data_IF_030965852062
#
_entry.id   IF_030965852062
#
_cell.length_a   1.000
_cell.length_b   1.000
_cell.length_c   1.000
_cell.angle_alpha   90.00
_cell.angle_beta   90.00
_cell.angle_gamma   90.00
#
_symmetry.space_group_name_H-M   'P 1'
#
loop_
_entity.id
_entity.type
_entity.pdbx_description
1 polymer ?
#
# COMPACT_ATOMS: atom_id res chain seq x y z
N UNK A 1 18.03 9.82 43.11
CA UNK A 1 18.15 10.55 42.33
C UNK A 1 17.80 12.24 42.72
N UNK A 2 18.79 13.07 42.99
CA UNK A 2 18.30 14.16 43.53
C UNK A 2 17.95 14.99 42.17
N UNK A 3 17.09 15.36 41.26
CA UNK A 3 16.52 16.77 39.99
C UNK A 3 17.36 18.23 41.20
N UNK A 4 18.17 18.87 40.06
CA UNK A 4 19.04 19.76 39.89
C UNK A 4 17.35 20.72 40.57
N UNK A 5 17.26 21.46 41.09
CA UNK A 5 15.85 22.69 40.78
C UNK A 5 16.11 23.44 40.36
N UNK A 6 17.15 24.18 39.86
CA UNK A 6 17.79 25.01 38.81
C UNK A 6 17.39 24.67 37.56
N UNK A 7 17.73 23.26 37.24
CA UNK A 7 17.57 22.64 36.01
C UNK A 7 16.30 22.70 35.45
N UNK A 8 15.59 22.29 37.01
CA UNK A 8 13.85 22.12 36.65
C UNK A 8 13.28 23.55 36.33
N UNK A 9 13.64 24.79 36.44
CA UNK A 9 13.34 25.75 36.98
C UNK A 9 13.69 26.66 35.22
N UNK A 10 14.69 26.17 34.61
CA UNK A 10 15.35 26.70 33.16
C UNK A 10 14.50 25.91 31.93
N UNK A 11 14.52 24.39 32.15
CA UNK A 11 13.59 23.79 31.84
C UNK A 11 11.67 24.23 31.76
N UNK A 12 11.22 24.89 32.78
CA UNK A 12 9.74 25.18 33.03
C UNK A 12 9.97 26.58 32.65
N UNK A 13 10.62 27.61 32.39
CA UNK A 13 10.92 28.89 31.34
C UNK A 13 10.72 28.53 30.02
N UNK A 14 11.74 27.85 29.90
CA UNK A 14 11.99 27.43 28.08
C UNK A 14 10.62 27.07 27.99
N UNK A 15 9.59 25.70 28.22
CA UNK A 15 8.53 25.32 27.83
C UNK A 15 7.71 26.35 28.15
N UNK A 16 8.01 27.92 29.11
CA UNK A 16 6.55 28.38 28.97
C UNK A 16 6.78 29.79 27.64
N UNK A 17 8.32 29.88 27.47
CA UNK A 17 8.54 30.94 26.34
C UNK A 17 8.01 30.60 25.02
N UNK A 18 7.95 28.81 24.65
CA UNK A 18 7.58 28.18 23.62
C UNK A 18 5.82 28.47 23.59
N UNK A 19 5.39 28.08 24.50
CA UNK A 19 4.11 28.60 24.89
C UNK A 19 3.46 29.75 24.35
N UNK A 20 3.90 30.98 24.72
CA UNK A 20 4.03 32.46 24.60
C UNK A 20 4.23 32.61 23.31
N UNK A 21 5.57 32.19 22.83
CA UNK A 21 5.68 32.07 20.91
C UNK A 21 4.18 31.53 20.28
N UNK A 22 3.94 30.17 20.56
CA UNK A 22 3.00 29.61 19.65
C UNK A 22 1.65 30.08 20.31
N UNK A 23 1.21 30.66 20.73
CA UNK A 23 0.22 31.90 21.24
C UNK A 23 0.13 33.08 20.15
N UNK A 24 1.09 33.71 20.15
CA UNK A 24 1.63 34.84 19.90
C UNK A 24 1.35 34.59 17.76
N UNK A 25 1.70 33.39 17.97
CA UNK A 25 1.74 32.89 15.79
C UNK A 25 0.44 32.77 15.72
N UNK A 26 -0.14 32.36 16.79
CA UNK A 26 -2.23 31.93 16.94
C UNK A 26 -3.07 32.99 16.32
N UNK A 27 -2.85 34.28 16.72
CA UNK A 27 -3.65 35.52 16.26
C UNK A 27 -4.46 35.52 17.69
N UNK A 28 -4.06 34.97 18.38
CA UNK A 28 -5.21 35.00 19.95
C UNK A 28 -5.30 36.52 20.77
N UNK A 29 -6.05 36.85 20.43
CA UNK A 29 -6.18 38.49 21.01
C UNK A 29 -7.20 38.77 22.12
N UNK A 30 -7.19 39.00 23.43
CA UNK A 30 -5.91 39.30 24.08
C UNK A 30 -5.02 38.39 24.44
N UNK A 31 -3.76 38.11 24.45
CA UNK A 31 -2.94 37.03 25.09
C UNK A 31 -3.10 37.36 26.48
N UNK A 32 -3.52 36.93 27.64
CA UNK A 32 -3.55 37.06 28.75
C UNK A 32 -2.11 37.23 29.71
N UNK A 33 -1.75 38.23 30.05
CA UNK A 33 -0.73 38.91 30.91
C UNK A 33 0.54 37.73 31.69
N UNK A 34 1.25 36.92 30.53
CA UNK A 34 2.44 36.01 31.56
C UNK A 34 2.93 36.58 31.98
N UNK A 35 3.75 36.66 32.78
CA UNK A 35 5.29 37.29 33.44
C UNK A 35 5.44 36.13 33.94
N UNK A 36 6.73 36.68 34.36
CA UNK A 36 7.44 35.44 35.03
C UNK A 36 7.45 34.80 36.36
N UNK A 37 5.87 35.05 36.46
CA UNK A 37 5.53 34.14 37.58
C UNK A 37 3.99 33.81 37.21
N UNK A 38 3.97 33.48 36.14
CA UNK A 38 2.25 32.80 35.63
C UNK A 38 2.72 31.12 36.05
N UNK A 39 1.56 30.95 36.64
CA UNK A 39 1.36 29.34 37.46
C UNK A 39 1.47 28.36 36.53
N UNK A 40 1.44 27.36 36.85
CA UNK A 40 1.13 25.83 36.21
C UNK A 40 -0.40 25.75 35.71
N UNK A 41 -1.19 25.86 36.45
CA UNK A 41 -2.83 26.11 36.39
C UNK A 41 -3.07 27.41 35.40
N UNK A 42 -1.71 28.70 35.30
CA UNK A 42 -2.24 29.46 34.02
C UNK A 42 -1.79 29.13 32.81
N UNK A 43 -0.64 28.45 32.56
CA UNK A 43 0.10 28.22 31.59
C UNK A 43 -1.13 26.73 30.55
N UNK A 44 -2.06 25.48 32.11
CA UNK A 44 -2.67 24.73 31.43
C UNK A 44 -3.68 25.55 30.76
N UNK A 45 -4.24 26.46 31.67
CA UNK A 45 -5.87 27.12 31.13
C UNK A 45 -5.18 28.00 29.42
N UNK A 46 -4.46 28.02 29.38
CA UNK A 46 -3.62 28.77 27.86
C UNK A 46 -3.03 27.37 26.74
N UNK A 47 -2.84 26.72 27.33
CA UNK A 47 -2.99 25.38 26.58
C UNK A 47 -4.52 24.87 26.03
N UNK A 48 -5.31 25.24 26.92
CA UNK A 48 -6.87 24.65 26.88
C UNK A 48 -7.19 25.74 26.18
N UNK A 49 -7.31 26.61 26.23
CA UNK A 49 -7.96 27.69 25.34
C UNK A 49 -7.12 27.95 23.96
N UNK A 50 -5.78 27.56 24.04
CA UNK A 50 -5.25 27.49 22.43
C UNK A 50 -5.76 26.01 21.60
N UNK A 51 -5.69 24.95 22.80
CA UNK A 51 -6.35 23.77 21.91
C UNK A 51 -7.66 24.22 21.63
N UNK A 52 -8.96 24.65 22.30
CA UNK A 52 -9.90 25.09 21.82
C UNK A 52 -10.23 25.97 20.67
N UNK A 53 -9.34 27.14 20.71
CA UNK A 53 -9.14 27.96 19.26
C UNK A 53 -8.76 27.36 17.90
N UNK A 54 -8.08 26.57 18.67
CA UNK A 54 -7.35 25.38 17.05
C UNK A 54 -8.05 24.89 17.02
N UNK A 55 -9.71 24.49 17.36
CA UNK A 55 -10.35 23.51 17.01
C UNK A 55 -11.51 24.64 16.33
N UNK A 56 -11.67 25.89 16.23
CA UNK A 56 -12.85 26.26 15.94
C UNK A 56 -12.40 27.77 14.82
N UNK A 57 -10.77 28.00 14.61
CA UNK A 57 -10.37 29.26 13.78
C UNK A 57 -10.12 28.95 12.66
N UNK A 58 -10.00 27.28 11.81
CA UNK A 58 -10.31 26.35 10.62
C UNK A 58 -10.45 25.26 10.81
N UNK A 59 -11.36 25.16 9.37
CA UNK A 59 -11.40 23.82 8.90
C UNK A 59 -12.57 23.50 8.07
N UNK A 60 -13.11 24.16 6.68
CA UNK A 60 -14.04 23.50 5.42
C UNK A 60 -13.29 22.56 4.85
N UNK A 61 -11.88 22.41 5.01
CA UNK A 61 -11.34 20.99 3.83
C UNK A 61 -11.15 19.85 4.90
N UNK A 62 -10.77 20.01 6.18
CA UNK A 62 -11.00 18.54 7.01
C UNK A 62 -12.75 18.03 7.39
N UNK A 63 -13.16 18.93 7.51
CA UNK A 63 -14.57 18.60 7.73
C UNK A 63 -15.53 17.99 6.62
N UNK A 64 -15.22 18.58 5.61
CA UNK A 64 -15.63 17.97 4.22
C UNK A 64 -15.03 16.90 3.96
N UNK A 65 -13.63 16.80 3.83
CA UNK A 65 -13.09 15.60 3.49
C UNK A 65 -13.68 14.27 5.03
N UNK A 66 -13.57 14.76 6.25
CA UNK A 66 -14.30 13.75 7.06
C UNK A 66 -15.85 13.33 6.67
N UNK A 67 -16.50 14.44 6.42
CA UNK A 67 -18.19 13.91 5.85
C UNK A 67 -18.52 12.82 4.76
N UNK A 68 -17.06 13.44 3.69
CA UNK A 68 -17.08 11.99 2.19
C UNK A 68 -16.97 10.81 3.22
N UNK A 69 -15.73 10.74 3.99
CA UNK A 69 -15.17 9.49 4.30
C UNK A 69 -16.29 8.77 5.63
N UNK A 70 -16.80 9.47 6.72
CA UNK A 70 -18.25 9.19 7.49
C UNK A 70 -19.04 8.78 6.26
N UNK A 71 -19.56 9.20 4.91
CA UNK A 71 -20.47 8.49 3.76
C UNK A 71 -19.93 7.24 3.53
N UNK A 72 -19.08 7.17 3.04
CA UNK A 72 -18.19 5.40 2.45
C UNK A 72 -18.30 4.84 3.64
N UNK A 73 -18.06 5.19 5.04
CA UNK A 73 -18.15 4.33 6.13
C UNK A 73 -19.43 3.53 6.25
N UNK A 74 -20.76 4.45 6.09
CA UNK A 74 -22.56 4.00 5.77
C UNK A 74 -22.62 3.18 4.86
N UNK A 75 -21.77 2.69 3.82
CA UNK A 75 -22.03 1.99 2.84
C UNK A 75 -21.94 0.66 3.16
N UNK A 76 -23.39 -0.02 2.81
CA UNK A 76 -23.34 -1.38 3.52
C UNK A 76 -23.86 -2.19 1.78
N UNK A 77 -23.93 -3.62 1.93
CA UNK A 77 -23.95 -4.40 0.92
C UNK A 77 -25.49 -5.21 0.90
N UNK A 78 -26.21 -5.07 0.27
CA UNK A 78 -27.93 -5.38 0.02
C UNK A 78 -27.94 -6.48 0.23
N UNK A 79 -27.21 -7.64 -0.42
CA UNK A 79 -27.49 -9.35 -0.22
C UNK A 79 -26.22 -9.89 0.41
N UNK A 80 -24.88 -9.00 1.38
CA UNK A 80 -23.92 -9.53 1.68
C UNK A 80 -23.86 -8.71 2.73
N UNK A 81 -23.92 -8.93 4.14
CA UNK A 81 -23.75 -7.70 5.04
C UNK A 81 -22.34 -8.28 5.94
N UNK A 82 -21.44 -9.30 5.56
CA UNK A 82 -20.07 -9.22 5.84
C UNK A 82 -19.38 -9.29 4.06
N UNK A 83 -19.81 -8.17 3.20
CA UNK A 83 -18.78 -8.03 1.85
C UNK A 83 -17.22 -7.88 2.18
N UNK A 84 -16.74 -8.83 2.71
CA UNK A 84 -15.45 -9.04 2.86
C UNK A 84 -14.59 -7.65 2.43
N UNK A 85 -14.81 -7.55 1.12
CA UNK A 85 -13.94 -6.92 0.02
C UNK A 85 -13.77 -4.99 0.46
N UNK A 86 -15.56 -5.03 0.71
CA UNK A 86 -15.56 -3.33 1.80
C UNK A 86 -15.16 -3.10 2.84
N UNK A 87 -15.33 -4.38 4.00
CA UNK A 87 -14.98 -4.17 5.48
C UNK A 87 -13.75 -3.83 5.54
N UNK A 88 -12.81 -4.66 4.78
CA UNK A 88 -11.05 -4.56 4.84
C UNK A 88 -11.02 -3.32 4.15
N UNK A 89 -12.00 -2.83 3.11
CA UNK A 89 -11.37 -0.74 2.82
C UNK A 89 -12.02 -0.07 3.91
N UNK A 90 -12.78 -0.31 4.29
CA UNK A 90 -13.78 0.59 5.28
C UNK A 90 -12.94 0.23 6.66
N UNK A 91 -12.25 -0.51 7.17
CA UNK A 91 -10.79 -0.43 8.00
C UNK A 91 -10.21 0.56 7.61
N UNK A 92 -9.41 0.44 6.16
CA UNK A 92 -8.61 1.73 6.03
C UNK A 92 -8.38 2.89 5.75
N UNK A 93 -10.04 2.82 5.63
CA UNK A 93 -10.93 4.48 5.56
C UNK A 93 -11.20 5.49 7.01
N UNK A 94 -11.51 4.27 7.94
CA UNK A 94 -11.62 4.36 9.46
C UNK A 94 -10.31 5.02 10.13
N UNK A 95 -9.16 3.99 9.64
CA UNK A 95 -7.81 4.29 9.80
C UNK A 95 -7.35 5.46 9.49
N UNK A 96 -7.79 6.24 8.09
CA UNK A 96 -7.19 7.38 7.46
C UNK A 96 -8.05 8.37 8.13
N UNK A 97 -9.55 8.38 8.12
CA UNK A 97 -10.35 9.90 9.16
C UNK A 97 -9.77 9.74 10.37
N UNK A 98 -9.06 8.20 11.34
CA UNK A 98 -8.31 8.85 12.81
C UNK A 98 -7.49 9.26 12.35
N UNK A 99 -6.67 9.47 11.90
CA UNK A 99 -5.24 10.33 11.16
C UNK A 99 -5.27 11.67 10.53
N UNK A 100 -6.18 11.86 10.20
CA UNK A 100 -7.01 13.29 9.45
C UNK A 100 -7.53 14.16 10.60
N UNK A 101 -7.80 13.36 11.62
CA UNK A 101 -8.70 14.15 13.06
C UNK A 101 -7.41 14.60 14.40
N UNK A 102 -6.22 13.13 13.89
CA UNK A 102 -5.26 13.70 15.01
C UNK A 102 -4.28 14.46 14.17
N UNK A 103 -4.60 15.10 13.29
CA UNK A 103 -3.26 15.74 12.31
C UNK A 103 -3.66 17.18 12.13
N UNK A 104 -2.16 18.29 12.37
CA UNK A 104 -2.69 19.63 12.89
C UNK A 104 -3.02 19.98 10.77
N UNK A 105 -3.48 21.11 10.91
CA UNK A 105 -4.16 22.00 10.11
C UNK A 105 -2.54 21.70 8.56
N UNK A 106 -1.80 22.58 9.49
CA UNK A 106 -0.58 22.75 8.38
C UNK A 106 0.08 21.38 7.59
N UNK A 107 -0.28 20.29 8.61
CA UNK A 107 0.15 19.20 7.64
C UNK A 107 -0.51 18.12 7.36
N UNK A 108 -1.62 18.66 6.69
CA UNK A 108 -2.81 18.04 6.38
C UNK A 108 -2.32 16.96 5.17
N UNK A 109 -2.33 15.70 5.05
CA UNK A 109 -1.98 14.66 4.15
C UNK A 109 -2.54 15.58 2.55
N UNK A 110 -1.49 15.21 1.59
CA UNK A 110 -2.00 15.78 0.17
C UNK A 110 -3.57 15.18 -0.28
N UNK A 111 -3.83 13.71 0.38
CA UNK A 111 -4.50 12.82 0.01
C UNK A 111 -6.07 13.52 0.48
N UNK A 112 -6.32 14.70 1.13
CA UNK A 112 -7.40 15.07 2.52
C UNK A 112 -7.20 16.07 0.89
N UNK A 113 -6.96 17.00 0.26
CA UNK A 113 -6.82 17.75 -0.76
C UNK A 113 -8.09 17.11 -2.27
N UNK A 114 -7.20 15.92 -2.64
CA UNK A 114 -7.37 15.04 -3.44
C UNK A 114 -9.20 14.11 -3.11
N UNK A 115 -9.48 13.95 -1.74
CA UNK A 115 -10.79 13.46 -1.37
C UNK A 115 -11.50 14.53 -1.46
N UNK A 116 -11.05 15.91 -1.42
CA UNK A 116 -12.23 17.10 -1.42
C UNK A 116 -12.33 17.36 -3.12
N UNK A 117 -11.32 17.30 -3.63
CA UNK A 117 -11.58 17.39 -5.30
C UNK A 117 -12.36 16.44 -5.77
N UNK A 118 -12.44 15.53 -5.22
CA UNK A 118 -13.46 14.02 -6.05
C UNK A 118 -12.67 13.19 -6.69
N UNK A 119 -11.43 13.55 -6.45
CA UNK A 119 -9.73 12.74 -7.30
C UNK A 119 -9.30 11.43 -6.17
N UNK A 120 -10.15 11.18 -5.11
CA UNK A 120 -9.74 10.27 -4.60
C UNK A 120 -10.70 9.24 -4.60
N UNK A 121 -10.57 7.98 -4.66
CA UNK A 121 -11.00 6.60 -5.09
C UNK A 121 -12.16 6.44 -4.25
N UNK A 122 -12.22 6.88 -3.15
CA UNK A 122 -13.74 6.87 -1.98
C UNK A 122 -14.55 7.66 -2.35
N UNK A 123 -13.79 9.11 -3.10
CA UNK A 123 -15.38 9.96 -3.79
C UNK A 123 -15.67 9.72 -4.64
N UNK A 124 -14.64 9.15 -5.83
CA UNK A 124 -14.91 8.16 -7.20
C UNK A 124 -16.61 7.25 -7.00
N UNK A 125 -16.06 6.57 -6.02
CA UNK A 125 -17.16 5.38 -5.83
C UNK A 125 -18.15 5.90 -5.21
N UNK A 126 -18.20 7.38 -4.45
CA UNK A 126 -19.50 7.48 -4.23
C UNK A 126 -20.00 8.28 -5.10
N UNK A 127 -19.00 9.12 -6.13
CA UNK A 127 -20.36 9.54 -7.37
C UNK A 127 -20.28 8.76 -8.19
N UNK A 128 -19.97 7.21 -8.31
CA UNK A 128 -20.25 6.28 -9.08
C UNK A 128 -21.92 5.70 -8.30
N UNK A 129 -21.82 5.59 -7.08
CA UNK A 129 -23.21 5.46 -6.54
C UNK A 129 -24.20 6.49 -6.69
N UNK A 130 -24.04 7.97 -6.56
CA UNK A 130 -25.08 8.93 -6.60
C UNK A 130 -25.39 9.17 -7.68
N UNK A 131 -24.38 9.01 -8.73
CA UNK A 131 -24.72 9.73 -10.41
C UNK A 131 -24.48 8.41 -11.33
N UNK A 132 -24.81 7.44 -10.97
CA UNK A 132 -24.43 5.98 -11.81
C UNK A 132 -25.51 5.76 -12.86
N UNK A 133 -26.79 6.17 -12.57
CA UNK A 133 -27.95 6.44 -13.72
C UNK A 133 -28.06 7.82 -14.58
N UNK A 134 -26.93 9.18 -14.17
CA UNK A 134 -26.94 9.57 -14.89
C UNK A 134 -25.70 10.56 -15.83
N UNK A 135 -24.56 9.15 -15.23
CA UNK A 135 -23.49 9.41 -15.58
C UNK A 135 -23.49 9.16 -17.48
N UNK A 136 -22.79 9.46 -18.18
CA UNK A 136 -22.62 9.14 -19.37
C UNK A 136 -21.49 8.51 -19.91
N UNK A 137 -21.96 7.13 -20.70
CA UNK A 137 -21.34 5.19 -20.79
C UNK A 137 -19.85 6.01 -20.65
N UNK A 138 -19.20 6.94 -21.34
CA UNK A 138 -17.99 7.02 -21.32
C UNK A 138 -17.13 7.08 -20.06
N UNK A 139 -18.08 8.29 -19.03
CA UNK A 139 -17.49 8.64 -17.83
C UNK A 139 -17.82 7.40 -17.00
N UNK A 140 -18.79 6.79 -16.98
CA UNK A 140 -19.15 5.69 -16.05
C UNK A 140 -17.89 4.51 -16.43
N UNK A 141 -17.59 4.29 -17.49
CA UNK A 141 -16.30 3.22 -17.31
C UNK A 141 -15.35 3.80 -17.32
N UNK A 142 -14.65 5.10 -17.14
CA UNK A 142 -13.38 5.60 -16.79
C UNK A 142 -13.69 5.55 -15.42
N UNK A 143 -14.70 6.12 -14.52
CA UNK A 143 -15.49 6.03 -13.16
C UNK A 143 -14.87 4.44 -12.50
N UNK A 144 -16.14 3.52 -13.27
CA UNK A 144 -15.95 2.06 -12.79
C UNK A 144 -14.40 1.67 -13.28
N UNK A 145 -13.75 1.51 -14.16
CA UNK A 145 -12.65 1.78 -14.34
C UNK A 145 -11.25 2.12 -12.75
N UNK A 146 -11.24 3.17 -12.77
CA UNK A 146 -11.16 4.17 -11.67
C UNK A 146 -11.19 3.69 -10.16
N UNK A 147 -12.69 3.41 -10.16
CA UNK A 147 -13.08 2.39 -9.21
C UNK A 147 -11.94 0.72 -8.82
N UNK A 148 -12.49 0.36 -10.01
CA UNK A 148 -11.71 -1.39 -10.16
C UNK A 148 -10.17 -1.30 -9.97
N UNK A 149 -9.83 -0.41 -10.56
CA UNK A 149 -7.82 -0.09 -10.66
C UNK A 149 -7.92 0.08 -8.48
N UNK A 150 -8.29 1.28 -8.19
CA UNK A 150 -8.16 1.30 -6.60
C UNK A 150 -8.59 0.82 -5.67
N UNK A 151 -10.24 0.59 -5.67
CA UNK A 151 -10.88 -0.36 -4.68
C UNK A 151 -11.05 -1.52 -5.15
N UNK A 152 -10.56 -1.81 -6.24
CA UNK A 152 -10.55 -3.75 -6.49
C UNK A 152 -12.04 -3.80 -7.18
N UNK A 153 -11.99 -4.76 -8.10
CA UNK A 153 -12.88 -5.28 -9.23
C UNK A 153 -14.13 -5.87 -7.94
N UNK A 154 -14.29 -6.64 -6.89
CA UNK A 154 -15.47 -7.00 -6.18
C UNK A 154 -16.29 -5.39 -5.84
N UNK A 155 -15.85 -4.71 -5.59
CA UNK A 155 -16.27 -3.17 -5.27
C UNK A 155 -16.94 -2.28 -6.44
N UNK A 156 -16.10 -2.47 -7.65
CA UNK A 156 -16.67 -2.39 -8.58
C UNK A 156 -17.80 -2.83 -9.40
N UNK A 157 -17.37 -3.93 -9.01
CA UNK A 157 -19.21 -4.88 -9.70
C UNK A 157 -19.87 -4.34 -8.96
N UNK A 158 -20.30 -4.95 -7.43
CA UNK A 158 -20.90 -4.38 -6.48
C UNK A 158 -21.62 -2.98 -6.76
N UNK A 159 -20.85 -1.87 -6.83
CA UNK A 159 -21.44 -0.42 -6.97
C UNK A 159 -22.02 -0.43 -8.92
N UNK A 160 -21.60 -1.08 -9.77
CA UNK A 160 -22.02 -1.28 -10.84
C UNK A 160 -23.50 -1.84 -11.36
N UNK A 161 -23.73 -3.11 -10.05
CA UNK A 161 -24.74 -3.68 -9.97
C UNK A 161 -25.81 -2.70 -8.75
N UNK A 162 -25.51 -1.57 -8.47
CA UNK A 162 -26.11 -1.36 -7.58
C UNK A 162 -26.45 -1.52 -6.02
N UNK A 163 -25.85 -2.29 -5.70
CA UNK A 163 -25.61 -3.34 -4.49
C UNK A 163 -25.39 -2.95 -3.42
N UNK A 164 -24.35 -1.51 -3.33
CA UNK A 164 -23.95 -0.56 -2.53
C UNK A 164 -25.13 0.57 -2.41
N UNK A 165 -25.54 0.49 -0.74
CA UNK A 165 -26.43 1.11 -0.77
C UNK A 165 -26.06 1.92 0.69
N UNK A 166 -26.48 3.09 1.06
CA UNK A 166 -26.46 4.29 2.56
C UNK A 166 -27.08 3.48 3.47
N UNK A 167 -26.37 3.01 4.55
CA UNK A 167 -27.14 2.53 6.05
C UNK A 167 -28.11 3.69 6.29
N UNK A 168 -29.57 3.83 6.15
CA UNK A 168 -30.27 4.28 6.68
C UNK A 168 -30.29 4.79 8.29
N UNK A 169 -30.59 5.53 9.15
CA UNK A 169 -30.11 5.43 10.54
C UNK A 169 -31.60 4.77 11.09
N UNK A 170 -31.67 3.49 11.36
CA UNK A 170 -32.48 2.46 11.50
C UNK A 170 -32.20 2.01 13.21
N UNK A 171 -33.36 2.74 13.35
CA UNK A 171 -33.81 2.58 15.21
C UNK A 171 -33.43 1.45 15.96
N UNK A 172 -33.42 1.07 17.26
CA UNK A 172 -33.30 -0.24 17.83
C UNK A 172 -33.33 -0.89 17.78
N UNK A 173 -32.83 -2.54 17.64
CA UNK A 173 -33.11 -3.79 17.46
C UNK A 173 -34.08 -3.93 18.90
N UNK A 174 -35.60 -4.42 18.21
CA UNK A 174 -37.11 -4.90 19.13
C UNK A 174 -36.72 -6.39 19.10
N UNK A 175 -37.07 -7.18 20.29
CA UNK A 175 -36.64 -8.51 20.08
C UNK A 175 -37.37 -9.52 19.95
N UNK A 176 -36.75 -11.04 20.08
CA UNK A 176 -37.19 -12.23 19.82
C UNK A 176 -38.96 -12.28 19.65
N UNK A 177 -39.59 -13.23 18.86
CA UNK A 177 -40.64 -14.07 18.97
C UNK A 177 -40.19 -16.01 17.93
N UNK A 178 -39.44 -16.42 18.23
CA UNK A 178 -39.85 -17.33 19.54
C UNK A 178 -41.32 -18.05 18.80
N UNK A 179 -40.72 -19.61 17.52
CA UNK A 179 -41.57 -20.35 17.36
C UNK A 179 -42.95 -20.42 17.99
N UNK A 180 -43.62 -21.80 16.75
CA UNK A 180 -43.56 -22.93 17.07
C UNK A 180 -45.20 -23.53 16.41
N UNK A 181 -45.47 -24.95 16.20
CA UNK A 181 -44.67 -25.85 15.72
C UNK A 181 -46.06 -26.99 15.01
N UNK A 182 -45.65 -27.93 14.41
CA UNK A 182 -45.98 -29.20 13.49
C UNK A 182 -47.33 -29.67 12.52
N UNK A 183 -47.29 -30.57 11.87
CA UNK A 183 -46.80 -31.79 11.59
C UNK A 183 -46.23 -32.38 10.72
N UNK A 184 -45.32 -33.09 10.26
CA UNK A 184 -45.03 -34.57 10.55
C UNK A 184 -45.58 -35.74 9.98
N UNK A 185 -45.67 -36.37 8.79
CA UNK A 185 -45.73 -37.80 8.91
C UNK A 185 -44.87 -37.85 7.66
N UNK A 186 -43.57 -38.80 8.02
CA UNK A 186 -43.19 -40.16 8.21
C UNK A 186 -42.63 -41.07 7.19
N UNK A 187 -41.96 -41.43 7.40
CA UNK A 187 -41.19 -42.89 6.81
C UNK A 187 -40.13 -42.80 5.68
N UNK A 188 -39.03 -43.14 5.86
CA UNK A 188 -37.72 -43.81 6.23
C UNK A 188 -37.05 -45.11 5.01
N UNK A 189 -36.06 -44.52 5.10
CA UNK A 189 -34.67 -45.88 5.22
C UNK A 189 -34.53 -46.47 3.74
N UNK A 190 -34.12 -46.38 3.00
CA UNK A 190 -32.87 -47.43 2.45
C UNK A 190 -31.74 -46.86 2.03
N UNK A 191 -30.17 -47.09 2.67
CA UNK A 191 -29.02 -46.92 1.84
C UNK A 191 -28.52 -48.57 1.43
N UNK A 192 -27.82 -48.86 0.57
CA UNK A 192 -25.98 -48.59 0.21
C UNK A 192 -25.67 -49.27 -0.98
N UNK A 193 -25.14 -48.66 -1.75
CA UNK A 193 -23.81 -49.78 -2.30
C UNK A 193 -23.00 -48.92 -3.51
N UNK A 194 -21.84 -48.77 -4.21
CA UNK A 194 -20.99 -47.51 -4.83
C UNK A 194 -20.75 -47.86 -6.00
N UNK A 195 -20.40 -47.15 -7.47
CA UNK A 195 -19.23 -47.63 -8.11
C UNK A 195 -17.86 -46.83 -8.31
N UNK A 196 -16.52 -47.69 -7.84
CA UNK A 196 -15.92 -48.17 -8.69
C UNK A 196 -15.01 -47.20 -9.23
N UNK A 197 -13.92 -46.67 -9.43
CA UNK A 197 -12.75 -46.18 -10.22
C UNK A 197 -12.27 -47.28 -11.74
N UNK A 198 -11.97 -46.02 -12.50
CA UNK A 198 -10.67 -46.96 -13.21
C UNK A 198 -9.84 -45.77 -13.13
N UNK A 199 -8.48 -46.13 -12.97
CA UNK A 199 -7.29 -45.86 -12.97
C UNK A 199 -6.41 -45.78 -14.76
N UNK A 200 -5.36 -45.36 -15.05
CA UNK A 200 -4.56 -45.26 -16.10
C UNK A 200 -5.32 -44.68 -17.38
N UNK A 201 -4.53 -43.89 -18.02
CA UNK A 201 -2.89 -43.55 -18.57
C UNK A 201 -2.59 -42.22 -18.82
N UNK A 202 -1.34 -41.83 -18.81
CA UNK A 202 -0.76 -40.29 -19.21
C UNK A 202 -0.65 -40.43 -20.60
N UNK A 203 -0.52 -39.42 -21.58
CA UNK A 203 0.33 -39.27 -21.93
C UNK A 203 -0.53 -37.63 -22.79
N UNK A 204 0.69 -36.61 -23.29
CA UNK A 204 0.96 -35.16 -23.02
C UNK A 204 -0.42 -34.19 -24.06
N UNK A 205 0.14 -32.84 -23.73
CA UNK A 205 -1.13 -32.27 -24.45
C UNK A 205 -0.32 -31.90 -25.55
N UNK A 206 -1.63 -31.90 -26.56
CA UNK A 206 -1.57 -31.75 -27.50
C UNK A 206 -1.13 -30.15 -28.21
N UNK A 207 -0.26 -29.54 -28.56
CA UNK A 207 0.21 -28.32 -29.03
C UNK A 207 0.05 -28.27 -30.55
N UNK A 208 -1.22 -27.39 -30.81
CA UNK A 208 -1.11 -26.71 -32.26
C UNK A 208 -0.39 -25.10 -31.99
N UNK A 209 0.86 -24.80 -33.01
CA UNK A 209 1.04 -25.08 -34.42
C UNK A 209 0.50 -23.64 -35.15
N UNK A 210 1.66 -22.97 -35.64
CA UNK A 210 2.90 -23.13 -36.43
C UNK A 210 3.35 -21.69 -36.77
N UNK A 211 4.34 -21.09 -36.40
CA UNK A 211 5.44 -21.17 -37.95
C UNK A 211 6.89 -21.23 -37.16
N UNK A 212 7.65 -22.40 -36.96
CA UNK A 212 8.39 -22.37 -37.18
C UNK A 212 8.91 -22.90 -38.81
N UNK A 213 9.87 -22.09 -39.64
CA UNK A 213 10.49 -22.31 -41.09
C UNK A 213 11.76 -21.45 -41.01
N UNK A 214 12.62 -22.10 -40.06
CA UNK A 214 14.26 -21.71 -40.72
C UNK A 214 14.53 -21.80 -41.99
N UNK A 215 14.52 -20.15 -42.61
CA UNK A 215 15.62 -20.23 -43.48
C UNK A 215 16.78 -18.61 -43.21
N UNK A 216 17.61 -18.81 -43.38
CA UNK A 216 18.98 -17.87 -42.80
C UNK A 216 18.46 -16.50 -43.26
N UNK A 217 19.59 -15.46 -42.86
CA UNK A 217 20.41 -13.89 -43.04
C UNK A 217 19.41 -13.41 -43.35
N UNK A 218 19.01 -12.13 -43.17
CA UNK A 218 19.83 -10.84 -42.87
C UNK A 218 19.40 -9.47 -42.09
N UNK A 219 20.87 -9.14 -41.98
CA UNK A 219 21.07 -7.82 -40.88
C UNK A 219 19.80 -6.76 -40.80
N UNK A 220 19.76 -6.63 -39.49
CA UNK A 220 19.69 -4.67 -39.16
C UNK A 220 19.38 -3.64 -39.64
N UNK A 221 18.30 -2.84 -38.85
CA UNK A 221 19.18 -1.58 -37.75
C UNK A 221 18.22 -1.93 -36.80
N UNK A 222 18.88 -1.59 -35.63
CA UNK A 222 18.79 -0.57 -34.68
C UNK A 222 18.39 0.00 -35.21
N UNK A 223 17.10 1.24 -34.29
CA UNK A 223 16.91 2.05 -34.08
C UNK A 223 16.68 2.43 -32.40
N UNK A 224 17.31 2.91 -31.17
CA UNK A 224 18.26 3.70 -31.20
C UNK A 224 18.29 4.37 -29.74
N UNK A 225 18.48 3.90 -28.67
CA UNK A 225 18.72 4.45 -27.89
C UNK A 225 19.78 3.63 -27.08
N UNK A 226 21.11 4.24 -27.04
CA UNK A 226 22.39 3.34 -26.42
C UNK A 226 22.33 3.78 -24.80
N UNK A 227 22.06 2.30 -23.99
CA UNK A 227 22.54 2.42 -22.83
C UNK A 227 24.01 2.86 -22.55
N UNK A 228 23.73 3.88 -21.54
CA UNK A 228 25.32 4.53 -20.86
C UNK A 228 26.18 3.75 -20.77
N UNK A 229 27.22 3.90 -20.82
CA UNK A 229 28.48 3.34 -20.52
C UNK A 229 28.99 3.40 -19.07
N UNK A 230 28.28 3.60 -17.96
CA UNK A 230 28.41 3.24 -16.70
C UNK A 230 27.75 2.68 -15.81
N UNK A 231 27.48 1.96 -15.87
CA UNK A 231 26.93 0.58 -15.09
C UNK A 231 27.81 -0.73 -14.78
N UNK A 232 27.69 -0.89 -12.94
CA UNK A 232 28.85 -1.63 -12.69
C UNK A 232 28.09 -2.81 -12.87
N UNK A 233 28.91 -3.79 -13.17
CA UNK A 233 28.31 -5.46 -13.69
C UNK A 233 28.08 -5.94 -12.06
N UNK A 234 26.62 -6.68 -12.59
CA UNK A 234 25.87 -7.67 -11.15
C UNK A 234 25.34 -8.45 -11.55
N UNK A 235 25.57 -9.48 -10.58
CA UNK A 235 25.05 -10.63 -10.69
C UNK A 235 23.57 -10.51 -10.07
N UNK A 236 22.48 -10.97 -10.06
CA UNK A 236 21.09 -11.10 -9.33
C UNK A 236 20.47 -13.01 -10.13
N UNK A 237 20.31 -13.36 -9.26
CA UNK A 237 19.86 -14.47 -8.79
C UNK A 237 18.29 -14.29 -8.08
N UNK A 238 17.65 -14.55 -8.51
CA UNK A 238 15.85 -14.69 -8.23
C UNK A 238 15.38 -15.94 -8.60
N UNK A 239 14.68 -16.49 -6.93
CA UNK A 239 13.77 -17.51 -6.71
C UNK A 239 12.81 -17.22 -7.89
N UNK A 240 12.16 -17.74 -8.55
CA UNK A 240 10.49 -17.53 -9.41
C UNK A 240 9.39 -18.81 -9.23
N UNK A 241 7.89 -18.32 -8.65
CA UNK A 241 7.27 -19.54 -8.14
C UNK A 241 7.03 -20.60 -9.18
N UNK A 242 7.58 -21.82 -8.57
CA UNK A 242 6.98 -22.86 -9.99
C UNK A 242 8.13 -23.14 -10.93
N UNK A 243 9.29 -21.50 -10.53
CA UNK A 243 10.14 -22.17 -11.90
C UNK A 243 11.99 -22.43 -11.33
N UNK A 244 11.75 -22.17 -9.95
CA UNK A 244 12.74 -22.18 -9.51
C UNK A 244 13.96 -20.97 -9.44
N UNK A 245 15.26 -21.14 -9.52
CA UNK A 245 16.33 -20.31 -9.12
C UNK A 245 16.58 -19.73 -10.76
N UNK A 246 16.69 -18.68 -11.01
CA UNK A 246 17.17 -18.24 -12.26
C UNK A 246 18.00 -16.54 -12.07
N UNK A 247 18.90 -16.65 -12.80
CA UNK A 247 20.33 -15.81 -12.81
C UNK A 247 20.07 -14.75 -14.09
N UNK A 248 20.04 -13.23 -13.75
CA UNK A 248 20.27 -12.27 -14.39
C UNK A 248 21.66 -11.15 -14.42
N UNK A 249 21.43 -10.50 -15.06
CA UNK A 249 22.55 -9.23 -15.03
C UNK A 249 22.30 -7.86 -14.81
N UNK A 250 22.93 -7.00 -14.65
CA UNK A 250 22.84 -5.54 -14.58
C UNK A 250 21.70 -5.15 -15.60
N UNK A 251 20.69 -3.75 -14.83
CA UNK A 251 19.90 -3.05 -15.88
C UNK A 251 18.83 -4.27 -16.87
N UNK A 252 18.98 -5.48 -17.04
CA UNK A 252 17.72 -6.41 -17.70
C UNK A 252 16.86 -6.71 -16.31
N UNK A 253 15.35 -7.00 -16.39
CA UNK A 253 14.38 -7.60 -15.49
C UNK A 253 14.68 -8.61 -15.12
N UNK A 254 14.58 -9.13 -14.21
CA UNK A 254 15.08 -9.80 -13.41
C UNK A 254 14.01 -10.66 -12.48
N UNK A 255 12.96 -12.14 -13.35
CA UNK A 255 11.87 -12.44 -12.92
C UNK A 255 11.24 -12.78 -14.10
N UNK A 256 9.63 -12.20 -13.85
CA UNK A 256 9.16 -12.58 -15.10
C UNK A 256 8.08 -11.33 -15.38
N UNK A 257 8.22 -10.83 -15.81
CA UNK A 257 7.40 -9.36 -16.41
C UNK A 257 6.09 -10.05 -16.77
N UNK A 258 4.38 -9.85 -15.91
CA UNK A 258 3.13 -10.23 -16.83
C UNK A 258 2.96 -12.02 -17.06
N UNK A 259 4.08 -12.64 -16.21
CA UNK A 259 3.57 -14.08 -16.74
C UNK A 259 2.62 -14.35 -15.27
N UNK A 260 2.85 -13.58 -14.28
CA UNK A 260 1.59 -13.68 -13.31
C UNK A 260 2.25 -14.47 -12.40
N UNK A 261 3.80 -14.66 -12.18
CA UNK A 261 4.68 -15.60 -11.40
C UNK A 261 5.25 -14.37 -10.53
N UNK A 262 5.20 -15.28 -9.12
CA UNK A 262 6.00 -14.25 -7.89
C UNK A 262 7.40 -14.44 -7.85
N UNK A 263 7.93 -13.36 -7.34
CA UNK A 263 9.57 -13.48 -6.71
C UNK A 263 9.26 -14.29 -5.38
N UNK A 264 9.73 -15.15 -4.69
CA UNK A 264 9.94 -15.72 -3.33
C UNK A 264 11.09 -15.00 -2.51
N UNK A 265 12.39 -15.41 -3.51
CA UNK A 265 13.58 -14.22 -3.01
C UNK A 265 14.62 -14.13 -3.97
N UNK A 266 15.15 -13.40 -3.86
CA UNK A 266 16.62 -13.03 -4.39
C UNK A 266 17.88 -12.65 -3.84
N UNK A 267 19.05 -12.97 -4.42
CA UNK A 267 20.13 -12.58 -3.89
C UNK A 267 21.01 -11.80 -4.98
N UNK A 268 21.79 -11.22 -4.65
CA UNK A 268 22.88 -9.97 -5.60
C UNK A 268 24.02 -9.91 -5.16
N UNK A 269 24.71 -9.71 -6.19
CA UNK A 269 26.47 -9.56 -5.75
C UNK A 269 26.81 -8.58 -7.04
N UNK A 270 27.84 -7.91 -6.58
CA UNK A 270 28.67 -7.61 -8.23
C UNK A 270 29.71 -8.46 -8.33
N UNK A 271 29.22 -8.49 -9.99
CA UNK A 271 29.93 -9.73 -10.46
C UNK A 271 31.75 -9.42 -10.18
N UNK A 272 31.84 -8.32 -10.22
CA UNK A 272 33.67 -7.40 -10.13
C UNK A 272 33.43 -6.60 -8.48
N UNK A 273 34.02 -7.62 -7.66
CA UNK A 273 34.11 -6.94 -6.15
C UNK A 273 35.01 -5.88 -6.51
N UNK A 274 34.37 -4.77 -5.64
CA UNK A 274 35.30 -3.20 -5.51
C UNK A 274 35.65 -2.77 -3.92
N UNK A 275 36.71 -2.92 -3.85
CA UNK A 275 37.08 -2.50 -2.41
C UNK A 275 36.81 -1.53 -1.81
N UNK A 276 36.08 -1.27 -0.52
CA UNK A 276 35.10 -0.47 -0.26
C UNK A 276 33.83 0.23 -0.81
N UNK A 277 33.24 -0.58 -1.32
CA UNK A 277 32.02 -1.01 -1.82
C UNK A 277 31.25 -1.82 -1.27
N UNK A 278 30.42 -1.69 -0.39
CA UNK A 278 29.39 -2.45 -0.11
C UNK A 278 27.75 -2.47 -0.64
N UNK A 279 27.72 -3.86 -0.84
CA UNK A 279 26.21 -4.01 -1.50
C UNK A 279 25.12 -4.68 -0.50
N UNK A 280 23.97 -4.07 0.24
CA UNK A 280 23.35 -4.18 1.01
C UNK A 280 21.63 -4.59 0.26
N UNK A 281 20.83 -5.43 1.06
CA UNK A 281 19.44 -5.14 0.32
C UNK A 281 18.71 -5.74 1.66
N UNK A 282 17.12 -5.55 1.29
CA UNK A 282 16.39 -6.01 2.50
C UNK A 282 15.19 -6.54 1.42
N UNK A 283 14.40 -7.75 1.52
CA UNK A 283 12.82 -7.64 1.37
C UNK A 283 11.75 -7.81 2.55
N UNK A 284 10.51 -7.44 1.76
CA UNK A 284 9.17 -7.47 2.32
C UNK A 284 8.39 -8.81 2.21
N UNK A 285 8.65 -9.75 3.03
CA UNK A 285 7.55 -10.95 2.56
C UNK A 285 6.47 -10.98 3.04
N UNK A 286 5.54 -11.66 2.33
CA UNK A 286 3.92 -11.86 2.62
C UNK A 286 3.66 -12.69 4.15
N UNK A 287 3.13 -11.87 4.80
CA UNK A 287 2.76 -12.32 5.81
C UNK A 287 3.96 -12.58 7.39
N UNK A 288 4.99 -12.06 6.65
CA UNK A 288 6.45 -11.80 7.66
C UNK A 288 7.10 -10.12 8.06
N UNK A 289 6.66 -9.46 6.64
CA UNK A 289 7.04 -8.66 7.27
C UNK A 289 8.69 -7.93 6.32
N UNK A 290 9.24 -7.05 7.01
CA UNK A 290 10.37 -6.55 6.70
C UNK A 290 11.58 -7.66 6.87
N UNK A 291 12.67 -7.99 6.30
CA UNK A 291 13.73 -8.72 6.50
C UNK A 291 14.69 -8.06 7.02
N UNK A 292 15.72 -8.42 8.28
CA UNK A 292 16.85 -8.20 8.38
C UNK A 292 17.92 -7.06 6.68
N UNK A 293 18.68 -6.73 6.99
CA UNK A 293 19.35 -6.49 6.11
C UNK A 293 20.83 -7.28 5.76
N UNK A 294 20.63 -8.26 4.43
CA UNK A 294 21.77 -8.78 4.54
C UNK A 294 22.81 -7.88 3.39
N UNK A 295 23.74 -8.83 3.17
CA UNK A 295 25.05 -8.41 2.30
C UNK A 295 25.28 -9.07 1.20
N UNK A 296 26.05 -8.06 0.18
CA UNK A 296 26.48 -8.68 -1.08
C UNK A 296 26.47 -10.79 -0.95
N UNK A 297 26.16 -11.33 -2.25
CA UNK A 297 25.79 -12.76 -1.83
C UNK A 297 24.91 -13.75 -0.99
N UNK A 298 24.31 -12.80 0.21
CA UNK A 298 23.62 -13.51 0.81
C UNK A 298 21.90 -13.53 0.14
N UNK A 299 21.32 -15.01 0.28
CA UNK A 299 19.79 -14.69 -0.17
C UNK A 299 18.74 -14.51 0.61
N UNK A 300 17.82 -14.01 0.46
CA UNK A 300 16.46 -12.97 0.84
C UNK A 300 15.39 -13.62 0.54
N UNK A 301 14.46 -14.04 1.52
CA UNK A 301 13.25 -14.53 1.13
C UNK A 301 13.04 -16.28 1.33
N UNK A 302 12.52 -16.93 0.80
CA UNK A 302 11.80 -18.04 0.84
C UNK A 302 12.06 -19.02 -0.61
N UNK A 303 12.27 -20.06 -0.83
CA UNK A 303 11.95 -21.01 -1.56
C UNK A 303 11.37 -22.41 -1.46
N UNK A 304 10.07 -22.19 -2.33
CA UNK A 304 8.82 -23.50 -2.22
C UNK A 304 8.17 -23.04 -1.62
N UNK A 305 8.26 -22.42 -0.35
CA UNK A 305 7.12 -21.74 0.31
C UNK A 305 5.87 -21.11 0.14
N UNK A 306 5.79 -21.01 -1.50
CA UNK A 306 4.84 -19.76 -2.13
C UNK A 306 4.60 -18.84 -1.28
N UNK A 307 5.96 -17.59 -0.75
CA UNK A 307 5.74 -16.55 -0.15
C UNK A 307 6.27 -15.81 -0.87
N UNK A 308 5.43 -14.55 -1.53
CA UNK A 308 5.59 -13.54 -2.36
C UNK A 308 6.10 -12.54 -1.82
N UNK A 309 7.33 -12.35 -2.24
CA UNK A 309 7.57 -10.43 -2.28
C UNK A 309 6.91 -9.38 -2.70
N UNK A 310 6.47 -8.84 -1.39
CA UNK A 310 5.54 -7.38 -1.78
C UNK A 310 6.68 -6.52 -2.26
N UNK A 311 7.67 -6.39 -2.03
CA UNK A 311 8.74 -5.58 -1.65
C UNK A 311 10.54 -5.20 -1.59
N UNK A 312 11.50 -4.28 -1.80
CA UNK A 312 12.39 -4.33 -1.73
C UNK A 312 13.04 -3.19 -1.14
N UNK A 313 14.29 -3.41 -0.51
CA UNK A 313 14.81 -1.95 -0.83
C UNK A 313 16.58 -2.65 -0.57
N UNK A 314 17.27 -1.29 -1.80
CA UNK A 314 18.78 -2.13 -2.23
C UNK A 314 19.81 -0.27 -1.74
N UNK A 315 20.56 -0.62 -1.20
CA UNK A 315 21.41 0.66 -0.31
C UNK A 315 23.23 0.24 -1.03
N UNK A 316 23.87 1.31 -0.91
CA UNK A 316 25.39 1.09 -1.50
C UNK A 316 26.41 1.31 -0.10
N UNK A 317 26.91 1.14 0.64
CA UNK A 317 27.78 1.44 1.89
C UNK A 317 29.40 1.01 1.76
N UNK A 318 29.72 1.32 2.93
CA UNK A 318 31.49 1.34 2.99
C UNK A 318 31.99 3.09 2.49
N UNK A 319 33.42 2.98 2.28
CA UNK A 319 34.22 4.08 1.84
C UNK A 319 33.44 4.76 0.52
N UNK A 320 33.56 3.81 -0.26
CA UNK A 320 33.60 4.53 -1.63
C UNK A 320 31.76 4.33 -1.96
N UNK A 321 31.02 4.58 -0.80
CA UNK A 321 29.29 4.72 -1.02
C UNK A 321 28.88 5.91 -1.93
N UNK A 322 29.92 7.15 -1.07
CA UNK A 322 29.51 8.21 -1.76
C UNK A 322 29.64 8.89 -3.26
N UNK A 323 30.49 7.60 -4.16
CA UNK A 323 30.78 7.87 -5.80
C UNK A 323 30.11 6.98 -6.27
N UNK A 324 28.63 5.94 -5.96
CA UNK A 324 27.94 5.53 -6.43
C UNK A 324 26.64 5.30 -6.03
N UNK A 325 25.67 5.46 -7.19
CA UNK A 325 24.07 5.04 -6.35
C UNK A 325 23.41 4.02 -7.06
N UNK A 326 23.17 2.94 -6.33
CA UNK A 326 21.97 1.74 -6.45
C UNK A 326 20.77 2.34 -6.76
N UNK A 327 20.16 2.52 -8.36
CA UNK A 327 18.80 2.60 -8.66
C UNK A 327 18.24 1.04 -9.25
N UNK A 328 17.09 1.12 -8.85
CA UNK A 328 16.33 -0.19 -8.89
C UNK A 328 14.66 0.20 -9.13
N UNK A 329 14.09 -1.07 -10.01
CA UNK A 329 12.37 -0.65 -10.29
C UNK A 329 11.96 -2.04 -9.93
N UNK A 330 10.97 -1.95 -9.36
CA UNK A 330 10.09 -3.49 -9.34
C UNK A 330 8.96 -3.32 -10.20
N UNK A 331 8.32 -4.56 -10.78
CA UNK A 331 7.28 -5.00 -11.69
C UNK A 331 6.48 -5.24 -10.24
N UNK A 332 5.11 -4.76 -9.83
CA UNK A 332 4.39 -5.60 -9.37
C UNK A 332 2.92 -5.26 -9.97
N UNK A 333 2.43 -6.72 -9.39
CA UNK A 333 1.09 -7.18 -9.84
C UNK A 333 0.04 -6.59 -9.63
N UNK A 334 -0.42 -5.93 -11.28
CA UNK A 334 -1.61 -5.69 -11.36
C UNK A 334 -1.14 -3.85 -11.20
N UNK A 335 -0.01 -3.23 -11.08
CA UNK A 335 0.26 -1.74 -11.38
C UNK A 335 1.30 -1.74 -12.34
N UNK A 336 2.32 -2.71 -12.68
CA UNK A 336 3.39 -2.73 -13.39
C UNK A 336 4.84 -1.94 -12.53
N UNK A 337 5.25 -1.27 -13.85
CA UNK A 337 6.93 -0.95 -13.13
C UNK A 337 6.28 0.17 -12.43
N UNK A 338 7.27 0.15 -11.04
CA UNK A 338 7.50 1.34 -10.10
C UNK A 338 8.11 2.37 -10.54
N UNK A 339 8.36 3.88 -10.04
CA UNK A 339 9.43 4.74 -10.09
C UNK A 339 10.47 4.10 -9.65
N UNK A 340 11.64 4.73 -10.05
CA UNK A 340 13.03 4.15 -10.07
C UNK A 340 13.16 4.45 -8.61
N UNK A 341 13.31 3.53 -7.29
CA UNK A 341 13.97 3.95 -6.47
C UNK A 341 15.53 4.10 -6.48
N UNK A 342 15.88 4.50 -5.14
CA UNK A 342 17.70 4.48 -5.06
C UNK A 342 17.68 4.36 -3.78
N UNK A 343 19.22 4.18 -3.51
CA UNK A 343 19.68 4.08 -2.11
C UNK A 343 18.79 3.90 -0.99
N UNK A 344 18.32 2.57 -0.18
CA UNK A 344 17.35 2.66 0.19
C UNK A 344 15.96 2.69 0.26
N UNK A 345 15.81 3.65 -0.74
CA UNK A 345 14.15 4.21 -0.66
C UNK A 345 13.44 2.78 -0.84
N UNK A 346 12.39 2.13 -0.28
CA UNK A 346 11.52 0.94 -0.56
C UNK A 346 11.01 1.40 -1.93
N UNK A 347 10.82 -0.48 -2.85
CA UNK A 347 10.34 -0.39 -3.95
C UNK A 347 9.60 -1.50 -3.66
N UNK A 348 7.77 -1.21 -3.94
CA UNK A 348 7.02 -2.21 -4.06
C UNK A 348 6.05 -1.87 -2.79
N UNK A 349 5.48 -2.87 -2.55
CA UNK A 349 3.77 -2.23 -1.82
C UNK A 349 4.27 -3.33 -0.02
N UNK A 350 4.08 -2.41 0.98
CA UNK A 350 3.45 -3.61 2.35
C UNK A 350 2.24 -3.59 2.40
N UNK A 351 1.91 -4.92 2.70
CA UNK A 351 0.38 -4.99 3.15
C UNK A 351 -0.62 -4.93 2.20
N UNK A 352 -0.16 -4.88 0.65
CA UNK A 352 -1.22 -4.54 -0.11
C UNK A 352 -1.23 -5.96 -0.86
N UNK A 353 -0.85 -7.09 -0.59
CA UNK A 353 -0.90 -8.27 -1.09
C UNK A 353 -0.19 -8.19 -2.70
N UNK A 354 0.21 -7.47 -2.94
CA UNK A 354 0.59 -7.43 -4.51
C UNK A 354 2.18 -8.07 -4.58
N UNK A 355 2.34 -8.79 -5.13
CA UNK A 355 3.51 -9.20 -5.70
C UNK A 355 4.61 -9.34 -6.31
N UNK A 356 5.89 -8.85 -6.38
CA UNK A 356 6.89 -8.42 -7.07
C UNK A 356 6.83 -9.65 -7.87
N UNK A 357 6.51 -9.08 -9.63
CA UNK A 357 6.94 -9.97 -9.86
C UNK A 357 8.38 -10.38 -11.04
N UNK A 358 8.59 -8.94 -11.04
CA UNK A 358 10.20 -8.93 -11.93
C UNK A 358 10.68 -7.55 -10.77
N UNK A 359 12.48 -7.63 -11.07
CA UNK A 359 13.12 -6.48 -10.28
C UNK A 359 14.18 -6.26 -11.43
N UNK A 360 14.66 -4.86 -11.99
CA UNK A 360 15.63 -4.31 -12.45
C UNK A 360 16.66 -3.21 -11.52
N UNK A 361 17.57 -3.65 -11.55
CA UNK A 361 18.80 -3.03 -10.72
C UNK A 361 19.90 -2.11 -11.75
N UNK A 362 20.77 -1.26 -11.33
CA UNK A 362 21.78 -0.55 -11.78
C UNK A 362 22.34 0.10 -10.88
N UNK A 363 23.96 0.26 -11.04
CA UNK A 363 24.77 1.08 -10.46
C UNK A 363 25.20 1.89 -10.78
N UNK A 364 25.09 3.34 -11.05
CA UNK A 364 25.67 4.27 -11.83
C UNK A 364 26.94 5.09 -10.79
N UNK A 365 27.52 5.42 -11.74
CA UNK A 365 28.75 6.42 -10.63
C UNK A 365 28.17 7.86 -10.71
N UNK A 366 28.34 8.56 -9.55
CA UNK A 366 28.46 9.67 -9.05
C UNK A 366 29.61 10.42 -9.16
N UNK A 367 29.40 11.92 -10.35
CA UNK A 367 30.38 12.43 -10.99
C UNK A 367 30.95 13.98 -10.19
#
# INVERSE_FOLDING_TARGET
>A
MKYDPQALLQQLNTLQMQIIELAAASNLSPLPAIGEQSSLKDLKSLLQTLASSASSSSTPMRDKAVRILDRFLSLTHVEQPNFEALTGYQEQVRAFRTKILNTPEAYLPPDVKSLVEGRHPVAVLLTLIDRGNQLQDTEWVRLTEAVSQSLGQPIAIAASRGKLTLKAPSSPPSPAAAASPQNIDTFIWGNVAPPTAPQVTAEPPIVFGAKSLGLETTSLPKTGKTPSASALPLKIVVHIEGMGDREFGASEFAGTRGQAKGIEGFQMSLATPLPGLQLEYMAHLAGVGDTPWVTSGQFVGTRGENRRLEGFAIRIGGPEAANYRVCYVAHIQNIGDSPTCSNGQYCGTRAQSLRIEAMKVWIERIG
#
